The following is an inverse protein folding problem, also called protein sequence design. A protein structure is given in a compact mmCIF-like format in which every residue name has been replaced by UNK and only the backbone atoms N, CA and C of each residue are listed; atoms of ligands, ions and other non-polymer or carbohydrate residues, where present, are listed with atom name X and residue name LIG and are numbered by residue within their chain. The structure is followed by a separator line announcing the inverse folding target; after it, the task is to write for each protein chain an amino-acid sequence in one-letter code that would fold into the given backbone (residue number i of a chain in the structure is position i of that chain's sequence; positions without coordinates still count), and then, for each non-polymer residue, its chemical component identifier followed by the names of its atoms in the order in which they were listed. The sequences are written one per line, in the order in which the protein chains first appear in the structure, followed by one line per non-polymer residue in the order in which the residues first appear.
data_IF_829207620216
#
_entry.id   IF_829207620216
#
_cell.length_a   1.000
_cell.length_b   1.000
_cell.length_c   1.000
_cell.angle_alpha   90.00
_cell.angle_beta   90.00
_cell.angle_gamma   90.00
#
_symmetry.space_group_name_H-M   'P 1'
#
loop_
_entity.id
_entity.type
_entity.pdbx_description
1 polymer ?
#
# COMPACT_ATOMS: atom_id res chain seq x y z
N UNK A 1 22.81 7.15 -4.84
CA UNK A 1 22.34 7.89 -4.23
C UNK A 1 21.25 9.18 -4.94
N UNK A 2 21.25 9.66 -5.81
CA UNK A 2 20.37 10.33 -6.59
C UNK A 2 19.11 9.58 -7.12
N UNK A 3 19.65 8.09 -7.67
CA UNK A 3 18.47 7.48 -8.42
C UNK A 3 17.89 6.63 -7.68
N UNK A 4 18.36 6.52 -6.29
CA UNK A 4 17.41 6.13 -5.10
C UNK A 4 16.32 7.46 -4.51
N UNK A 5 16.68 8.89 -4.66
CA UNK A 5 15.72 9.68 -4.29
C UNK A 5 14.80 9.93 -5.23
N UNK A 6 15.01 9.54 -6.46
CA UNK A 6 13.99 9.76 -7.46
C UNK A 6 12.88 8.87 -7.84
N UNK A 7 13.64 7.63 -7.56
CA UNK A 7 12.88 6.09 -7.72
C UNK A 7 12.24 6.36 -6.33
N UNK A 8 12.44 6.80 -5.29
CA UNK A 8 11.30 7.06 -3.96
C UNK A 8 10.06 7.93 -4.10
N UNK A 9 10.33 8.90 -4.70
CA UNK A 9 9.57 9.84 -4.82
C UNK A 9 8.30 9.90 -6.08
N UNK A 10 9.18 8.97 -7.04
CA UNK A 10 8.09 8.37 -8.21
C UNK A 10 7.23 7.51 -7.58
N UNK A 11 7.79 6.69 -6.63
CA UNK A 11 7.17 5.21 -6.25
C UNK A 11 6.04 6.06 -5.36
N UNK A 12 6.35 7.08 -4.30
CA UNK A 12 5.25 7.68 -3.83
C UNK A 12 4.21 8.40 -4.23
N UNK A 13 4.89 8.57 -5.57
CA UNK A 13 3.42 9.44 -6.17
C UNK A 13 2.82 8.40 -6.98
N UNK A 14 3.27 7.71 -7.77
CA UNK A 14 2.32 6.72 -8.21
C UNK A 14 1.48 5.89 -7.39
N UNK A 15 2.16 5.68 -6.21
CA UNK A 15 1.30 5.27 -5.17
C UNK A 15 -0.58 5.66 -4.70
N UNK A 16 -0.29 7.15 -4.89
CA UNK A 16 -1.70 7.39 -5.47
C UNK A 16 -2.58 6.85 -6.25
N UNK A 17 -1.92 7.13 -7.34
CA UNK A 17 -2.85 6.58 -8.70
C UNK A 17 -3.20 5.12 -8.11
N UNK A 18 -2.16 4.50 -7.59
CA UNK A 18 -2.39 3.11 -7.69
C UNK A 18 -3.58 3.05 -6.34
N UNK A 19 -3.61 3.82 -5.18
CA UNK A 19 -4.94 3.86 -4.26
C UNK A 19 -5.52 4.10 -4.75
N UNK A 20 -6.04 4.94 -5.36
CA UNK A 20 -7.16 5.71 -6.02
C UNK A 20 -7.91 4.62 -7.25
N UNK A 21 -7.16 3.82 -8.07
CA UNK A 21 -7.25 2.35 -9.09
C UNK A 21 -7.60 1.32 -8.19
N UNK A 22 -6.80 1.26 -7.02
CA UNK A 22 -7.41 -0.04 -6.56
C UNK A 22 -8.90 -0.06 -5.48
N UNK A 23 -9.25 1.22 -4.87
CA UNK A 23 -10.08 1.49 -4.12
C UNK A 23 -11.60 1.76 -5.26
N UNK A 24 -11.72 2.29 -6.18
CA UNK A 24 -12.80 2.53 -6.98
C UNK A 24 -12.79 1.07 -8.13
N UNK A 25 -11.86 0.34 -8.63
CA UNK A 25 -12.18 -1.21 -9.63
C UNK A 25 -11.96 -2.15 -8.79
N UNK A 26 -11.01 -2.21 -7.97
CA UNK A 26 -10.76 -3.47 -6.90
C UNK A 26 -11.35 -4.00 -5.73
N UNK A 27 -11.64 -2.55 -4.93
CA UNK A 27 -12.36 -2.65 -3.79
C UNK A 27 -13.86 -2.48 -3.88
N UNK A 28 -14.36 -1.38 -4.33
CA UNK A 28 -15.84 -1.79 -4.81
C UNK A 28 -16.79 -2.49 -6.14
N UNK A 29 -15.16 -3.21 -6.77
CA UNK A 29 -15.67 -3.92 -7.37
C UNK A 29 -16.01 -5.53 -6.99
N UNK A 30 -14.91 -6.20 -8.00
CA UNK A 30 -14.60 -7.82 -7.57
C UNK A 30 -14.57 -7.96 -5.56
N UNK A 31 -13.61 -7.09 -4.93
CA UNK A 31 -13.13 -7.68 -3.90
C UNK A 31 -13.76 -6.87 -2.95
N UNK A 32 -15.64 -6.55 -3.69
CA UNK A 32 -16.61 -5.58 -2.17
C UNK A 32 -16.44 -6.53 -1.09
N UNK A 33 -16.67 -7.91 -1.60
CA UNK A 33 -16.77 -8.34 0.02
C UNK A 33 -15.84 -8.19 1.12
N UNK A 34 -14.72 -7.79 0.75
CA UNK A 34 -13.59 -7.32 1.68
C UNK A 34 -13.77 -5.77 2.51
N UNK A 35 -13.81 -5.17 1.45
CA UNK A 35 -14.42 -3.61 1.59
C UNK A 35 -15.79 -3.02 2.00
N UNK A 36 -16.78 -4.08 2.15
CA UNK A 36 -17.81 -3.55 2.42
C UNK A 36 -17.79 -3.25 4.23
N UNK A 37 -17.38 -3.60 4.98
CA UNK A 37 -17.84 -3.38 6.12
C UNK A 37 -16.88 -1.90 6.58
N UNK A 38 -16.14 -1.57 6.20
CA UNK A 38 -15.36 -0.33 5.65
C UNK A 38 -16.39 0.89 5.41
N UNK A 39 -17.19 0.60 4.74
CA UNK A 39 -18.17 1.68 4.39
C UNK A 39 -19.49 1.42 5.45
N UNK A 40 -20.05 0.08 5.93
CA UNK A 40 -20.64 -0.11 6.82
C UNK A 40 -20.50 -1.34 7.73
N UNK A 41 -19.64 -1.10 9.04
CA UNK A 41 -19.93 -1.81 10.24
C UNK A 41 -20.61 -3.19 10.32
N UNK A 42 -20.75 -4.01 10.13
CA UNK A 42 -21.58 -5.07 10.29
C UNK A 42 -20.58 -5.99 11.60
N UNK A 43 -19.78 -5.64 12.11
CA UNK A 43 -19.09 -6.58 13.25
C UNK A 43 -18.78 -5.50 14.44
N UNK A 44 -18.59 -6.04 15.77
CA UNK A 44 -18.03 -5.45 16.85
C UNK A 44 -16.43 -5.54 17.00
N UNK A 45 -16.06 -6.16 16.10
CA UNK A 45 -14.49 -5.61 16.18
C UNK A 45 -13.78 -4.64 15.69
N UNK A 46 -12.60 -4.35 16.28
CA UNK A 46 -11.74 -3.49 16.22
C UNK A 46 -10.80 -3.66 14.42
N UNK A 47 -10.31 -4.76 13.86
CA UNK A 47 -10.36 -5.69 12.67
C UNK A 47 -11.30 -5.57 11.42
N UNK A 48 -11.18 -4.85 10.56
CA UNK A 48 -11.79 -4.96 8.83
C UNK A 48 -11.55 -5.54 8.43
N UNK A 49 -12.58 -6.28 7.98
CA UNK A 49 -11.90 -7.45 6.28
C UNK A 49 -10.88 -6.59 5.46
N UNK A 50 -11.46 -5.30 5.22
CA UNK A 50 -10.43 -3.83 4.92
C UNK A 50 -8.78 -3.94 5.12
N UNK A 51 -8.84 -3.92 6.63
CA UNK A 51 -7.34 -4.03 6.69
C UNK A 51 -6.40 -5.64 5.77
N UNK A 52 -7.08 -6.38 5.00
CA UNK A 52 -6.35 -7.02 4.05
C UNK A 52 -5.48 -5.92 3.45
N UNK A 53 -6.20 -5.12 2.82
CA UNK A 53 -5.57 -4.29 1.58
C UNK A 53 -4.15 -3.66 2.28
N UNK A 54 -3.97 -3.39 3.48
CA UNK A 54 -3.29 -2.79 4.42
C UNK A 54 -1.82 -3.88 3.72
N UNK A 55 -2.32 -5.26 4.89
CA UNK A 55 -1.61 -6.18 4.69
C UNK A 55 -1.10 -6.83 3.15
N UNK A 56 -1.76 -6.33 2.44
CA UNK A 56 -0.83 -6.82 0.77
C UNK A 56 -0.03 -5.70 0.51
N UNK A 57 -0.13 -4.87 0.60
CA UNK A 57 0.69 -3.39 0.50
C UNK A 57 1.85 -3.63 0.94
N UNK A 58 1.41 -3.68 2.44
CA UNK A 58 2.92 -4.04 3.31
C UNK A 58 3.16 -5.12 2.92
N UNK A 59 3.04 -6.44 2.53
CA UNK A 59 3.71 -7.49 1.66
C UNK A 59 4.87 -7.30 0.75
N UNK A 60 3.96 -6.70 0.04
CA UNK A 60 4.49 -5.49 -1.29
C UNK A 60 5.73 -5.04 -0.94
N UNK A 61 5.64 -4.51 -0.11
CA UNK A 61 7.15 -3.13 0.40
C UNK A 61 7.90 -4.10 0.75
N UNK A 62 7.60 -4.98 1.61
CA UNK A 62 8.33 -5.94 2.80
C UNK A 62 9.37 -6.82 1.02
N UNK A 63 8.40 -7.27 0.57
CA UNK A 63 9.47 -7.82 -0.83
C UNK A 63 10.32 -7.51 -1.45
N UNK A 64 9.84 -5.98 -1.88
CA UNK A 64 10.60 -5.10 -2.07
C UNK A 64 12.52 -4.72 -1.29
N UNK A 65 11.47 -4.83 0.00
CA UNK A 65 12.70 -4.50 1.16
C UNK A 65 14.07 -6.20 0.71
N UNK A 66 13.29 -6.93 0.59
CA UNK A 66 13.93 -8.22 0.45
C UNK A 66 14.94 -8.34 -0.47
N UNK A 67 13.76 -8.42 -1.61
CA UNK A 67 14.98 -8.01 -3.24
C UNK A 67 16.06 -7.13 -3.21
N UNK A 68 16.09 -6.03 -1.83
CA UNK A 68 17.34 -5.50 -2.17
C UNK A 68 18.21 -6.06 -1.23
N UNK A 69 17.91 -6.62 -0.09
CA UNK A 69 18.55 -7.10 0.81
C UNK A 69 19.31 -8.36 0.74
N UNK A 70 19.04 -9.09 -0.77
CA UNK A 70 19.51 -10.33 -1.26
C UNK A 70 20.17 -9.66 -2.73
N UNK A 71 20.40 -8.63 -3.08
CA UNK A 71 21.20 -8.19 -3.90
C UNK A 71 20.46 -8.22 -5.25
N UNK A 72 19.07 -8.63 -5.39
CA UNK A 72 18.24 -9.16 -6.84
C UNK A 72 18.09 -8.01 -6.97
N UNK A 73 17.67 -6.72 -6.58
CA UNK A 73 16.96 -5.55 -7.15
C UNK A 73 17.52 -4.16 -6.22
N UNK A 74 18.73 -3.30 -7.00
CA UNK A 74 19.55 -2.50 -6.54
C UNK A 74 18.18 -1.25 -5.62
N UNK A 75 17.61 -1.18 -6.83
CA UNK A 75 16.53 0.02 -6.30
C UNK A 75 15.19 -0.07 -5.47
N UNK A 76 15.18 -1.76 -4.78
CA UNK A 76 14.15 -2.39 -4.02
C UNK A 76 14.35 -1.62 -3.10
N UNK A 77 15.04 -1.08 -2.08
CA UNK A 77 15.25 -0.30 -1.22
C UNK A 77 13.93 0.86 -1.00
N UNK A 78 14.51 1.74 -2.22
CA UNK A 78 13.62 2.98 -2.56
C UNK A 78 12.09 2.56 -2.65
N UNK A 79 12.13 1.82 -3.80
CA UNK A 79 10.25 1.25 -3.65
C UNK A 79 9.99 0.93 -2.51
N UNK A 80 10.52 0.04 -1.96
CA UNK A 80 9.86 -0.40 -0.60
C UNK A 80 9.29 0.66 0.66
N UNK A 81 10.79 1.83 0.41
CA UNK A 81 10.12 2.64 1.18
C UNK A 81 9.46 3.77 0.24
N UNK A 82 8.98 3.77 -0.72
CA UNK A 82 7.73 4.68 -1.15
C UNK A 82 6.48 4.06 -1.33
N UNK A 83 6.80 2.87 -1.19
CA UNK A 83 5.22 2.14 -0.99
C UNK A 83 4.61 2.41 0.61
N UNK A 84 5.88 2.37 1.88
CA UNK A 84 5.58 2.26 3.04
C UNK A 84 5.32 3.76 3.72
N UNK A 85 6.14 4.87 3.01
CA UNK A 85 5.93 6.03 3.11
C UNK A 85 4.41 6.33 2.91
N UNK A 86 4.23 6.32 1.61
CA UNK A 86 3.07 6.12 1.27
C UNK A 86 1.74 5.82 2.35
N UNK A 87 2.10 4.52 2.15
CA UNK A 87 1.18 3.28 2.96
C UNK A 87 0.88 4.25 4.57
N UNK A 88 2.33 4.51 5.17
CA UNK A 88 1.77 5.41 6.42
C UNK A 88 1.34 6.93 5.95
N UNK A 89 1.30 7.81 5.18
CA UNK A 89 0.39 9.36 4.93
C UNK A 89 -0.67 8.82 4.56
N UNK A 90 -1.17 7.69 3.85
CA UNK A 90 -2.47 7.18 3.42
C UNK A 90 -3.35 6.94 5.41
N UNK A 91 -2.82 5.96 5.72
CA UNK A 91 -2.91 5.89 7.02
C UNK A 91 -3.44 7.09 7.65
N UNK A 92 -2.44 7.88 7.84
CA UNK A 92 -2.44 9.34 8.79
C UNK A 92 -3.26 10.15 8.75
N UNK A 93 -3.95 10.31 6.88
CA UNK A 93 -4.74 11.51 6.47
C UNK A 93 -5.83 10.65 6.00
N UNK A 94 -6.14 9.72 5.63
CA UNK A 94 -7.17 9.23 5.32
C UNK A 94 -8.50 8.15 6.17
N UNK A 95 -7.35 7.94 6.46
CA UNK A 95 -8.14 6.47 7.90
C UNK A 95 -8.52 6.57 9.15
N UNK A 96 -8.44 8.24 9.11
CA UNK A 96 -9.07 8.88 10.79
C UNK A 96 -10.23 9.38 10.70
#
# INVERSE_FOLDING_TARGET
MWLYILVFFLTFGMMEFMAWFTHKYIMHGFLWSLHKDHHRKDHDSWFERNDTFFIFYALISIGFFLLWRYDILEIGLAIGLGIFAYGLTYFMVHDI
#
